data_IF_614208931584
#
_entry.id   IF_614208931584
#
_cell.length_a   1.000
_cell.length_b   1.000
_cell.length_c   1.000
_cell.angle_alpha   90.00
_cell.angle_beta   90.00
_cell.angle_gamma   90.00
#
_symmetry.space_group_name_H-M   'P 1'
#
loop_
_entity.id
_entity.type
_entity.pdbx_description
1 polymer ?
#
# COMPACT_ATOMS: atom_id res chain seq x y z
N UNK A 1 10.06 9.05 4.58
CA UNK A 1 9.30 8.49 4.19
C UNK A 1 8.85 8.60 2.82
N UNK A 2 8.49 10.49 2.08
CA UNK A 2 8.08 10.17 1.17
C UNK A 2 8.82 9.89 -0.28
N UNK A 3 9.47 9.96 0.09
CA UNK A 3 10.74 9.52 -1.15
C UNK A 3 11.42 8.18 -1.05
N UNK A 4 11.65 7.70 -0.39
CA UNK A 4 11.87 6.04 0.01
C UNK A 4 10.11 5.23 -0.74
N UNK A 5 9.17 6.20 -0.11
CA UNK A 5 7.53 5.20 -0.82
C UNK A 5 7.67 5.66 -2.26
N UNK A 6 8.04 6.54 -2.41
CA UNK A 6 7.85 7.02 -3.72
C UNK A 6 8.80 6.67 -5.09
N UNK A 7 9.86 6.08 -4.60
CA UNK A 7 11.09 5.76 -5.75
C UNK A 7 10.97 3.97 -5.88
N UNK A 8 9.99 3.24 -4.92
CA UNK A 8 9.90 2.07 -5.28
C UNK A 8 8.40 2.02 -5.80
N UNK A 9 7.48 2.95 -5.49
CA UNK A 9 6.02 2.72 -6.48
C UNK A 9 6.68 3.64 -8.14
N UNK A 10 7.75 4.46 -8.28
CA UNK A 10 8.50 4.74 -9.44
C UNK A 10 8.94 3.25 -9.95
N UNK A 11 9.66 2.37 -10.07
CA UNK A 11 9.92 1.47 -10.36
C UNK A 11 8.40 0.38 -11.10
N UNK A 12 7.75 0.67 -10.22
CA UNK A 12 6.24 -0.11 -10.52
C UNK A 12 5.77 0.79 -11.70
N UNK A 13 5.67 1.77 -12.36
CA UNK A 13 4.64 2.14 -12.52
C UNK A 13 4.16 1.75 -13.77
N UNK A 14 3.20 2.26 -14.13
CA UNK A 14 2.48 2.10 -15.46
C UNK A 14 3.24 2.89 -16.87
N UNK A 15 3.74 3.17 -17.30
CA UNK A 15 4.00 3.64 -18.74
C UNK A 15 2.65 4.37 -19.81
N UNK A 16 1.96 3.49 -19.79
CA UNK A 16 0.69 3.71 -20.82
C UNK A 16 -0.65 4.72 -19.99
N UNK A 17 0.39 5.46 -20.06
CA UNK A 17 -0.71 7.08 -19.39
C UNK A 17 -1.88 7.81 -20.15
N UNK A 18 -3.20 7.18 -20.01
CA UNK A 18 -3.89 7.61 -20.26
C UNK A 18 -3.86 9.43 -19.87
N UNK A 19 -4.05 10.09 -21.21
CA UNK A 19 -4.37 11.35 -21.01
C UNK A 19 -5.57 11.99 -20.99
N UNK A 20 -5.92 13.20 -20.51
CA UNK A 20 -7.03 14.03 -20.16
C UNK A 20 -6.99 15.04 -21.26
N UNK A 21 -7.22 15.03 -22.23
CA UNK A 21 -7.36 16.59 -23.18
C UNK A 21 -8.94 17.89 -22.64
N UNK A 22 -8.32 18.69 -22.17
CA UNK A 22 -9.35 19.41 -22.08
C UNK A 22 -9.80 20.25 -23.43
N UNK A 23 -10.46 20.25 -24.00
CA UNK A 23 -10.86 20.49 -24.87
C UNK A 23 -12.44 21.93 -25.09
N UNK A 24 -11.99 22.48 -26.26
CA UNK A 24 -13.04 23.74 -26.15
C UNK A 24 -14.26 23.13 -26.78
N UNK A 25 -15.93 23.57 -26.80
CA UNK A 25 -16.51 23.10 -26.37
C UNK A 25 -16.99 23.70 -28.56
N UNK A 26 -16.32 24.39 -29.58
CA UNK A 26 -16.32 24.28 -30.45
C UNK A 26 -15.32 22.91 -31.57
N UNK A 27 -13.79 22.16 -30.39
CA UNK A 27 -13.74 20.90 -30.75
C UNK A 27 -14.18 20.30 -30.49
N UNK A 28 -15.03 20.29 -29.27
CA UNK A 28 -16.23 19.29 -29.01
C UNK A 28 -17.07 18.97 -30.14
N UNK A 29 -17.30 19.77 -30.84
CA UNK A 29 -18.81 19.81 -31.69
C UNK A 29 -18.25 18.96 -33.13
N UNK A 30 -16.97 19.18 -33.25
CA UNK A 30 -16.07 18.46 -34.34
C UNK A 30 -16.08 17.42 -34.03
N UNK A 31 -16.44 16.52 -33.08
CA UNK A 31 -16.26 15.02 -32.83
C UNK A 31 -17.54 14.48 -32.96
N UNK A 32 -17.63 13.47 -34.03
CA UNK A 32 -18.63 13.28 -34.55
C UNK A 32 -19.54 12.64 -33.78
N UNK A 33 -20.77 12.56 -33.28
CA UNK A 33 -21.58 12.26 -31.97
C UNK A 33 -21.84 10.25 -31.26
N UNK A 34 -20.54 9.38 -31.75
CA UNK A 34 -20.26 8.39 -31.06
C UNK A 34 -19.47 8.23 -30.20
N UNK A 35 -19.29 8.70 -28.98
CA UNK A 35 -18.50 8.50 -27.96
C UNK A 35 -18.69 6.94 -27.67
N UNK A 36 -18.34 6.27 -28.82
CA UNK A 36 -17.65 4.67 -28.41
C UNK A 36 -16.84 5.12 -27.53
N UNK A 37 -16.84 4.31 -26.35
CA UNK A 37 -15.32 4.06 -25.80
C UNK A 37 -14.57 3.42 -26.65
N UNK A 38 -13.93 3.82 -27.90
CA UNK A 38 -13.25 3.05 -28.48
C UNK A 38 -11.76 3.10 -27.51
N UNK A 39 -11.72 1.50 -26.94
CA UNK A 39 -9.99 1.96 -26.90
C UNK A 39 -9.20 1.80 -28.38
N UNK A 40 -8.98 3.26 -28.67
CA UNK A 40 -8.26 3.63 -29.91
C UNK A 40 -6.76 3.16 -29.49
N UNK A 41 -6.51 2.09 -29.90
CA UNK A 41 -5.05 1.28 -30.52
C UNK A 41 -5.17 2.50 -31.60
N UNK A 42 -5.39 3.43 -31.79
CA UNK A 42 -5.00 4.13 -32.86
C UNK A 42 -3.95 4.91 -32.73
N UNK A 43 -2.64 4.51 -32.77
CA UNK A 43 -1.26 4.91 -32.84
C UNK A 43 -0.75 6.25 -33.48
N UNK A 44 -1.50 7.37 -32.71
CA UNK A 44 -0.50 8.61 -32.67
C UNK A 44 0.18 8.88 -32.09
N UNK A 45 1.20 7.99 -32.18
CA UNK A 45 2.34 8.40 -31.55
C UNK A 45 2.70 10.01 -31.37
N UNK A 46 2.52 10.89 -30.57
CA UNK A 46 3.56 11.84 -30.30
C UNK A 46 5.12 10.94 -29.82
N UNK A 47 5.52 10.83 -30.42
CA UNK A 47 7.26 10.36 -30.58
C UNK A 47 7.83 11.38 -29.22
N UNK A 48 7.47 11.91 -28.39
CA UNK A 48 8.24 12.49 -27.04
C UNK A 48 8.68 10.88 -26.70
N UNK A 49 9.52 10.00 -27.17
CA UNK A 49 10.00 8.54 -26.17
C UNK A 49 10.68 9.62 -25.08
N UNK A 50 9.62 9.44 -23.89
CA UNK A 50 9.42 9.37 -22.60
C UNK A 50 10.09 8.36 -22.14
N UNK A 51 11.31 8.29 -22.02
CA UNK A 51 12.09 6.62 -21.57
C UNK A 51 11.57 6.60 -20.08
N UNK A 52 10.59 6.61 -19.16
CA UNK A 52 11.18 6.61 -17.36
C UNK A 52 11.40 5.18 -17.55
N UNK A 53 12.30 5.95 -16.16
CA UNK A 53 13.22 5.06 -15.52
C UNK A 53 12.48 3.95 -14.64
N UNK A 54 11.71 2.85 -15.36
CA UNK A 54 10.88 1.76 -14.95
C UNK A 54 11.37 0.54 -14.29
N UNK A 55 11.49 -0.43 -13.63
CA UNK A 55 11.86 -1.30 -13.69
C UNK A 55 11.17 -2.41 -12.88
N UNK A 56 10.10 -3.26 -13.27
CA UNK A 56 8.99 -4.50 -12.80
C UNK A 56 9.52 -5.00 -11.78
N UNK A 57 11.21 -5.62 -11.93
CA UNK A 57 11.33 -6.25 -11.49
C UNK A 57 11.97 -5.60 -10.31
N UNK A 58 12.63 -4.89 -10.03
CA UNK A 58 13.19 -4.17 -9.11
C UNK A 58 11.82 -4.03 -7.54
N UNK A 59 10.77 -3.50 -8.56
CA UNK A 59 9.45 -3.45 -7.58
C UNK A 59 9.24 -4.45 -6.97
N UNK A 60 8.82 -5.62 -7.80
CA UNK A 60 8.46 -6.92 -7.52
C UNK A 60 9.19 -7.43 -6.60
N UNK A 61 10.24 -7.47 -5.91
CA UNK A 61 11.66 -8.11 -5.58
C UNK A 61 11.35 -7.26 -3.98
N UNK A 62 11.58 -6.23 -4.52
CA UNK A 62 11.00 -5.52 -2.92
C UNK A 62 9.83 -5.59 -2.81
N UNK A 63 8.46 -5.94 -3.25
CA UNK A 63 7.20 -6.51 -2.92
C UNK A 63 7.65 -7.62 -2.27
N UNK A 64 8.09 -8.62 -2.75
CA UNK A 64 7.86 -9.49 -2.21
C UNK A 64 9.11 -10.09 -1.29
N UNK A 65 10.21 -9.22 -0.58
CA UNK A 65 11.23 -9.66 0.33
C UNK A 65 10.01 -8.56 1.09
N UNK A 66 9.16 -7.70 1.19
CA UNK A 66 8.41 -7.16 2.47
C UNK A 66 7.39 -8.38 2.42
N UNK A 67 6.95 -9.01 1.91
CA UNK A 67 6.06 -9.85 1.95
C UNK A 67 6.85 -10.91 2.76
N UNK A 68 7.89 -11.41 2.18
CA UNK A 68 8.15 -12.20 3.10
C UNK A 68 9.00 -12.38 4.74
N UNK A 69 9.16 -10.96 4.14
CA UNK A 69 9.13 -10.32 5.98
C UNK A 69 8.53 -10.41 6.98
N UNK A 70 6.94 -10.57 6.57
CA UNK A 70 5.89 -9.99 6.82
C UNK A 70 5.52 -11.69 6.87
N UNK A 71 5.81 -12.61 6.44
CA UNK A 71 5.38 -14.12 6.32
C UNK A 71 5.80 -14.68 8.08
N UNK A 72 6.70 -13.89 8.22
CA UNK A 72 7.65 -14.71 9.54
C UNK A 72 6.51 -14.53 11.06
N UNK A 73 5.52 -13.83 10.69
CA UNK A 73 4.70 -13.28 11.68
C UNK A 73 3.12 -13.86 11.74
N UNK A 74 2.52 -13.90 10.29
CA UNK A 74 1.77 -14.87 9.80
C UNK A 74 1.93 -16.21 9.94
N UNK A 75 3.15 -17.06 10.06
CA UNK A 75 3.27 -18.53 9.83
C UNK A 75 3.46 -19.04 11.05
N UNK A 76 3.92 -18.05 12.06
CA UNK A 76 4.67 -18.46 13.40
C UNK A 76 3.30 -18.99 14.33
N UNK A 77 3.35 -20.32 14.69
CA UNK A 77 2.17 -20.48 15.51
C UNK A 77 2.53 -20.01 17.19
N UNK A 78 3.19 -19.78 17.47
CA UNK A 78 3.52 -19.15 18.77
C UNK A 78 2.86 -17.73 18.89
N UNK A 79 3.02 -17.19 17.62
CA UNK A 79 2.03 -15.89 17.76
C UNK A 79 0.48 -15.90 17.50
N UNK A 80 -0.07 -15.57 18.39
CA UNK A 80 -1.87 -15.23 17.87
C UNK A 80 -1.91 -14.05 17.30
N UNK A 81 -1.83 -13.91 16.11
CA UNK A 81 -2.01 -12.97 15.07
C UNK A 81 -3.39 -12.44 14.50
N UNK A 82 -3.75 -11.61 15.25
CA UNK A 82 -5.56 -11.53 15.22
C UNK A 82 -5.41 -10.15 13.59
N UNK A 83 -4.36 -9.79 12.74
CA UNK A 83 -5.00 -8.78 11.86
C UNK A 83 -3.25 -8.17 11.26
N UNK A 84 -3.24 -8.27 10.19
CA UNK A 84 -1.97 -7.29 9.29
C UNK A 84 -2.88 -6.77 7.98
N UNK A 85 -2.06 -6.08 7.88
CA UNK A 85 -1.89 -4.88 6.82
C UNK A 85 -0.93 -4.01 6.29
N UNK A 86 -0.27 -4.68 4.88
CA UNK A 86 1.31 -4.35 4.14
C UNK A 86 2.55 -4.33 5.58
N UNK A 87 2.44 -3.69 6.68
CA UNK A 87 4.14 -3.60 7.42
C UNK A 87 3.37 -3.75 8.86
N UNK A 88 1.84 -4.02 8.87
CA UNK A 88 1.07 -3.90 10.50
C UNK A 88 1.26 -5.06 10.46
N UNK A 89 1.27 -5.24 12.20
CA UNK A 89 0.67 -6.44 12.62
C UNK A 89 0.07 -5.95 14.29
N UNK A 90 -0.96 -6.97 14.63
CA UNK A 90 -1.78 -6.99 15.69
C UNK A 90 -1.68 -8.20 16.13
N UNK A 91 -1.14 -7.80 17.19
CA UNK A 91 -1.02 -9.44 18.33
C UNK A 91 -1.61 -8.84 19.92
N UNK A 92 -1.38 -10.06 20.54
CA UNK A 92 -1.54 -10.27 22.00
C UNK A 92 0.04 -9.79 22.82
N UNK A 93 0.67 -10.15 21.94
CA UNK A 93 1.89 -9.88 22.85
C UNK A 93 2.83 -8.23 22.68
N UNK A 94 3.22 -7.94 24.03
CA UNK A 94 4.20 -6.97 24.38
C UNK A 94 5.22 -6.46 23.28
N UNK A 95 5.84 -5.67 23.38
CA UNK A 95 7.14 -5.45 22.76
C UNK A 95 8.16 -6.46 23.46
N UNK A 96 8.36 -6.82 24.78
CA UNK A 96 8.93 -7.76 25.34
C UNK A 96 8.86 -9.07 25.03
N UNK A 97 7.82 -9.43 25.01
CA UNK A 97 7.58 -11.07 24.34
C UNK A 97 7.63 -11.03 22.84
N UNK A 98 7.48 -10.15 22.40
CA UNK A 98 7.36 -9.69 20.42
C UNK A 98 9.43 -10.42 20.27
N UNK A 99 10.25 -9.59 21.29
CA UNK A 99 11.60 -9.24 20.99
C UNK A 99 12.07 -10.78 21.82
N UNK A 100 11.42 -11.59 22.59
CA UNK A 100 12.01 -12.63 23.22
C UNK A 100 11.86 -13.90 21.79
N UNK A 101 9.98 -13.64 21.18
CA UNK A 101 10.00 -14.29 20.27
C UNK A 101 10.98 -13.93 18.65
N UNK A 102 10.78 -13.01 18.74
CA UNK A 102 12.01 -12.40 17.30
C UNK A 102 12.89 -11.75 18.00
N UNK A 103 14.15 -12.00 18.77
CA UNK A 103 15.60 -11.11 18.64
C UNK A 103 15.23 -9.73 18.07
N UNK A 104 15.30 -8.79 18.46
CA UNK A 104 15.48 -7.66 18.11
C UNK A 104 14.56 -6.92 17.16
N UNK A 105 13.47 -7.46 17.01
CA UNK A 105 12.60 -7.32 15.84
C UNK A 105 11.86 -5.77 16.39
N UNK A 106 11.43 -5.35 17.65
CA UNK A 106 11.15 -4.32 18.14
C UNK A 106 11.98 -3.03 18.52
N UNK A 107 11.66 -2.03 17.59
CA UNK A 107 12.66 -0.82 18.06
C UNK A 107 12.00 0.70 17.40
N UNK A 108 12.13 1.56 17.96
CA UNK A 108 11.09 3.02 17.36
C UNK A 108 12.03 3.49 15.95
N UNK A 109 13.06 3.51 15.98
CA UNK A 109 14.21 4.21 15.45
C UNK A 109 15.03 3.77 14.52
N UNK A 110 15.31 2.69 14.88
CA UNK A 110 16.20 1.40 13.66
C UNK A 110 14.99 1.33 12.39
N UNK A 111 15.75 1.29 11.27
CA UNK A 111 14.98 1.17 9.94
C UNK A 111 14.50 -0.34 9.45
N UNK A 112 13.48 -0.49 8.90
CA UNK A 112 12.99 -2.16 9.08
C UNK A 112 12.95 -2.89 10.18
N UNK A 113 13.04 -2.49 11.23
CA UNK A 113 11.83 -2.98 12.59
C UNK A 113 10.48 -2.47 12.83
N UNK A 114 10.01 -3.46 13.77
CA UNK A 114 8.51 -3.04 14.13
C UNK A 114 8.53 -1.64 15.46
N UNK A 115 7.84 -1.07 15.20
CA UNK A 115 7.26 0.21 16.44
C UNK A 115 6.27 -0.10 17.10
N UNK A 116 5.96 -0.17 18.41
CA UNK A 116 4.85 -0.07 18.86
C UNK A 116 4.22 1.48 18.43
N UNK A 117 3.27 1.56 18.05
CA UNK A 117 2.00 2.44 17.57
C UNK A 117 0.56 2.33 18.55
N UNK A 118 0.33 1.35 18.66
CA UNK A 118 -0.90 1.68 19.68
C UNK A 118 -1.09 0.47 20.36
N UNK A 119 -1.86 0.79 21.67
CA UNK A 119 -2.19 -0.72 22.67
C UNK A 119 -3.51 -0.46 22.57
N UNK A 120 -4.39 -1.63 22.28
CA UNK A 120 -6.23 -1.30 22.45
C UNK A 120 -6.05 -2.57 23.25
N UNK A 121 -7.19 -2.01 24.20
CA UNK A 121 -7.68 -3.05 25.18
C UNK A 121 -9.21 -3.59 24.44
N UNK A 122 -9.56 -2.88 23.64
CA UNK A 122 -10.36 -3.80 22.84
C UNK A 122 -10.31 -3.41 20.94
N UNK A 123 -10.27 -4.53 19.93
CA UNK A 123 -10.28 -4.54 18.80
C UNK A 123 -11.11 -5.26 18.06
N UNK A 124 -11.98 -4.80 17.23
CA UNK A 124 -12.74 -6.29 16.22
C UNK A 124 -12.14 -5.71 14.11
N UNK A 125 -12.01 -6.39 13.98
CA UNK A 125 -11.45 -6.45 12.63
C UNK A 125 -12.69 -7.05 11.71
N UNK A 126 -12.81 -6.67 10.98
CA UNK A 126 -14.42 -7.21 10.25
C UNK A 126 -13.64 -7.43 8.52
N UNK A 127 -13.02 -6.48 8.03
CA UNK A 127 -12.41 -7.47 6.79
C UNK A 127 -11.25 -6.44 6.96
N UNK A 128 -10.36 -7.10 5.26
CA UNK A 128 -9.34 -5.83 5.36
C UNK A 128 -9.75 -4.53 5.31
N UNK A 129 -8.91 -3.47 5.85
CA UNK A 129 -8.95 -2.35 5.99
C UNK A 129 -10.43 -1.35 6.53
N UNK A 130 -10.64 -2.82 7.47
CA UNK A 130 -11.84 -2.31 8.06
C UNK A 130 -12.25 -3.10 9.54
N UNK A 131 -11.83 -1.79 10.20
CA UNK A 131 -11.66 -1.80 11.64
C UNK A 131 -11.82 -1.16 12.99
N UNK A 132 -12.33 -1.23 14.17
CA UNK A 132 -12.26 -0.64 15.23
C UNK A 132 -11.46 -1.15 16.01
N UNK A 133 -11.08 -0.12 17.30
CA UNK A 133 -9.85 0.03 18.36
C UNK A 133 -10.60 0.66 19.20
N UNK A 134 -10.23 0.21 20.59
CA UNK A 134 -10.46 0.81 21.82
C UNK A 134 -9.37 1.06 22.17
N UNK A 135 -8.57 1.98 22.75
CA UNK A 135 -7.16 2.39 23.45
C UNK A 135 -7.35 2.29 24.96
N UNK A 136 -6.00 2.11 25.77
CA UNK A 136 -6.66 1.86 27.33
C UNK A 136 -6.61 3.30 27.85
N UNK A 137 -6.62 4.51 26.70
CA UNK A 137 -7.22 6.04 27.29
C UNK A 137 -8.69 5.92 26.54
N UNK A 138 -9.71 5.35 26.98
CA UNK A 138 -11.20 5.01 26.04
C UNK A 138 -10.83 5.98 24.73
N UNK A 139 -10.06 6.03 23.99
CA UNK A 139 -9.94 7.05 22.62
C UNK A 139 -10.48 5.42 21.45
N UNK A 140 -11.57 6.11 20.71
CA UNK A 140 -11.79 5.06 19.83
C UNK A 140 -11.50 5.90 18.52
N UNK A 141 -10.78 4.12 17.47
CA UNK A 141 -10.31 4.75 16.29
C UNK A 141 -11.40 4.05 15.21
N UNK A 142 -11.88 4.23 14.23
CA UNK A 142 -12.40 3.59 13.24
C UNK A 142 -11.54 3.57 11.68
N UNK A 143 -11.22 2.87 11.14
CA UNK A 143 -10.15 2.31 10.20
C UNK A 143 -11.69 1.93 9.54
N UNK A 144 -11.75 2.89 8.13
CA UNK A 144 -12.52 2.23 7.08
C UNK A 144 -11.85 3.04 5.43
N UNK A 145 -11.63 1.65 4.82
CA UNK A 145 -11.19 2.66 3.45
C UNK A 145 -12.19 1.98 2.50
N UNK A 146 -12.56 2.75 1.39
CA UNK A 146 -13.49 3.08 0.31
C UNK A 146 -14.62 3.31 0.99
N UNK A 147 -15.21 4.31 2.30
CA UNK A 147 -16.20 5.15 2.42
C UNK A 147 -16.12 6.09 2.34
#
# INVERSE_FOLDING_TARGET
KLFLNSLYGKFGMRDDFESIKFISDIEFAKIDHQIKIKESKDDLFDLTDKEYNINVAIASAITSYARDYMAQFKNNPKLKLFYSDTDSIYTNLNPEQMNQLFPGIVNSQELGKLKLETVSSRAIFISPKCYYLKTNDNKEIFKVKGL
#
